data_IF_842207445607
#
_entry.id   IF_842207445607
#
_cell.length_a   1.000
_cell.length_b   1.000
_cell.length_c   1.000
_cell.angle_alpha   90.00
_cell.angle_beta   90.00
_cell.angle_gamma   90.00
#
_symmetry.space_group_name_H-M   'P 1'
#
loop_
_entity.id
_entity.type
_entity.pdbx_description
1 polymer ?
#
# COMPACT_ATOMS: atom_id res chain seq x y z
N UNK A 1 3.47 -3.90 11.96
CA UNK A 1 3.82 -4.80 11.29
C UNK A 1 5.64 -5.27 11.03
N UNK A 2 6.43 -3.95 10.68
CA UNK A 2 7.89 -4.06 10.27
C UNK A 2 8.31 -5.07 11.64
N UNK A 3 8.63 -4.87 13.07
CA UNK A 3 8.86 -4.64 14.26
C UNK A 3 8.36 -6.19 14.30
N UNK A 4 7.43 -6.76 14.30
CA UNK A 4 6.71 -8.21 14.30
C UNK A 4 7.55 -9.10 13.03
N UNK A 5 7.60 -8.33 12.20
CA UNK A 5 8.61 -9.53 10.83
C UNK A 5 9.91 -9.81 11.48
N UNK A 6 10.86 -8.84 12.39
CA UNK A 6 12.08 -8.70 12.56
C UNK A 6 12.22 -9.41 13.55
N UNK A 7 10.90 -10.05 14.42
CA UNK A 7 11.58 -11.08 15.64
C UNK A 7 11.22 -12.23 15.01
N UNK A 8 10.66 -12.92 14.00
CA UNK A 8 11.05 -14.17 13.24
C UNK A 8 12.15 -14.44 12.87
N UNK A 9 13.23 -13.38 12.03
CA UNK A 9 14.61 -13.80 11.95
C UNK A 9 14.70 -14.20 10.83
N UNK A 10 13.69 -14.10 9.88
CA UNK A 10 13.89 -14.36 8.72
C UNK A 10 15.30 -13.99 7.87
N UNK A 11 15.58 -15.06 7.47
CA UNK A 11 16.89 -14.96 6.33
C UNK A 11 16.40 -14.94 4.61
N UNK A 12 16.98 -14.70 3.94
CA UNK A 12 16.82 -14.36 2.25
C UNK A 12 16.73 -15.45 1.29
N UNK A 13 16.38 -16.62 2.15
CA UNK A 13 15.77 -17.97 1.74
C UNK A 13 14.06 -18.07 1.84
N UNK A 14 13.79 -17.21 2.88
CA UNK A 14 12.20 -16.83 3.51
C UNK A 14 12.06 -15.68 2.36
N UNK A 15 12.66 -14.30 2.57
CA UNK A 15 12.05 -13.58 0.73
C UNK A 15 12.04 -14.10 -0.36
N UNK A 16 12.98 -14.98 -0.74
CA UNK A 16 13.06 -15.40 -2.06
C UNK A 16 11.34 -16.77 -2.08
N UNK A 17 11.39 -17.46 -0.77
CA UNK A 17 10.50 -18.52 -1.16
C UNK A 17 10.82 -19.62 -2.16
N UNK A 18 9.90 -20.50 -2.67
CA UNK A 18 9.98 -21.29 -4.07
C UNK A 18 10.16 -20.22 -5.15
N UNK A 19 9.36 -19.35 -5.30
CA UNK A 19 9.08 -18.74 -6.40
C UNK A 19 10.05 -17.75 -7.24
N UNK A 20 10.82 -16.87 -5.91
CA UNK A 20 11.97 -16.08 -6.16
C UNK A 20 13.19 -16.34 -6.33
N UNK A 21 13.10 -18.03 -6.48
CA UNK A 21 14.14 -18.77 -5.79
C UNK A 21 15.83 -18.10 -6.84
N UNK A 22 15.51 -17.71 -7.78
CA UNK A 22 16.20 -17.74 -9.36
C UNK A 22 16.52 -16.02 -9.41
N UNK A 23 16.15 -15.17 -8.10
CA UNK A 23 16.43 -13.80 -8.80
C UNK A 23 17.52 -13.46 -8.79
N UNK A 24 17.80 -12.40 -9.38
CA UNK A 24 19.55 -11.96 -9.00
C UNK A 24 20.06 -10.96 -8.23
N UNK A 25 18.69 -10.39 -7.20
CA UNK A 25 18.82 -9.56 -6.40
C UNK A 25 18.51 -10.11 -5.08
N UNK A 26 19.32 -9.48 -3.89
CA UNK A 26 18.99 -9.18 -2.69
C UNK A 26 17.45 -9.30 -2.35
N UNK A 27 16.91 -10.17 -1.43
CA UNK A 27 15.39 -9.84 -1.45
C UNK A 27 15.17 -9.71 0.15
N UNK A 28 16.11 -9.99 0.64
CA UNK A 28 16.22 -9.92 1.92
C UNK A 28 15.95 -8.19 2.87
N UNK A 29 14.77 -8.02 3.17
CA UNK A 29 14.60 -6.20 3.86
C UNK A 29 13.27 -5.69 3.19
N UNK A 30 12.82 -6.88 1.84
CA UNK A 30 11.83 -6.60 1.16
C UNK A 30 10.70 -7.16 2.23
N UNK A 31 9.96 -6.77 3.60
CA UNK A 31 8.79 -7.00 4.15
C UNK A 31 7.89 -7.23 3.05
N UNK A 32 7.29 -6.83 2.21
CA UNK A 32 6.04 -6.62 1.44
C UNK A 32 6.03 -8.02 0.89
N UNK A 33 7.07 -8.18 0.50
CA UNK A 33 7.53 -9.31 -0.37
C UNK A 33 7.07 -10.79 0.14
N UNK A 34 7.06 -10.65 2.06
CA UNK A 34 6.97 -12.08 2.77
C UNK A 34 5.02 -12.28 2.18
N UNK A 35 4.33 -11.08 2.28
CA UNK A 35 2.54 -11.48 1.87
C UNK A 35 2.80 -12.28 0.86
N UNK A 36 3.51 -12.96 -0.21
CA UNK A 36 3.55 -13.82 -1.43
C UNK A 36 4.21 -15.52 -1.01
N UNK A 37 5.76 -14.96 -0.27
CA UNK A 37 6.63 -16.06 0.40
C UNK A 37 6.18 -16.51 1.45
N UNK A 38 5.51 -16.07 2.47
CA UNK A 38 5.64 -16.56 4.37
C UNK A 38 4.00 -15.85 4.71
N UNK A 39 3.13 -16.65 3.42
CA UNK A 39 1.78 -15.35 3.63
C UNK A 39 1.14 -16.20 4.99
N UNK A 40 1.12 -16.95 5.47
CA UNK A 40 0.79 -17.95 6.78
C UNK A 40 1.53 -17.00 7.90
N UNK A 41 2.84 -16.46 8.24
CA UNK A 41 3.20 -15.73 9.07
C UNK A 41 2.84 -14.00 9.11
N UNK A 42 2.31 -13.92 8.20
CA UNK A 42 1.97 -12.44 8.25
C UNK A 42 0.78 -12.22 8.11
N UNK A 43 -0.67 -13.07 7.90
CA UNK A 43 -1.78 -13.95 8.69
C UNK A 43 -1.76 -13.82 10.46
N UNK A 44 -0.75 -14.57 10.67
CA UNK A 44 -0.56 -14.61 12.17
C UNK A 44 -0.23 -13.30 12.58
N UNK A 45 0.54 -12.53 12.30
CA UNK A 45 0.84 -11.43 12.78
C UNK A 45 -0.48 -10.26 12.81
N UNK A 46 -1.23 -10.32 11.70
CA UNK A 46 -2.11 -9.45 11.70
C UNK A 46 -3.21 -10.27 12.82
N UNK A 47 -3.41 -11.09 12.80
CA UNK A 47 -4.46 -12.13 13.72
C UNK A 47 -4.35 -11.67 15.35
N UNK A 48 -2.99 -11.72 15.60
CA UNK A 48 -2.42 -11.30 16.43
C UNK A 48 -2.79 -10.06 17.07
N UNK A 49 -2.38 -8.98 16.29
CA UNK A 49 -2.72 -7.37 16.29
C UNK A 49 -4.42 -7.72 16.63
N UNK A 50 -5.09 -8.22 15.67
CA UNK A 50 -6.47 -8.13 16.00
C UNK A 50 -7.12 -8.87 17.44
N UNK A 51 -5.76 -9.87 18.14
CA UNK A 51 -7.10 -10.55 19.35
C UNK A 51 -6.34 -9.55 20.76
N UNK A 52 -5.62 -8.69 20.48
CA UNK A 52 -5.25 -7.54 21.49
C UNK A 52 -5.73 -6.52 21.29
N UNK A 53 -6.76 -6.27 20.39
CA UNK A 53 -8.25 -5.42 20.08
C UNK A 53 -8.18 -4.26 18.99
N UNK A 54 -7.14 -4.29 18.16
CA UNK A 54 -7.01 -4.02 16.85
C UNK A 54 -8.07 -3.82 16.57
N UNK A 55 -9.00 -2.54 16.13
CA UNK A 55 -10.31 -2.22 15.49
C UNK A 55 -9.67 -1.97 13.75
N UNK A 56 -8.92 -1.44 13.44
CA UNK A 56 -8.20 -1.40 11.82
C UNK A 56 -6.87 -2.63 11.85
N UNK A 57 -7.02 -3.13 10.80
CA UNK A 57 -5.83 -3.88 10.48
C UNK A 57 -4.94 -3.25 8.92
N UNK A 58 -4.19 -2.65 9.14
CA UNK A 58 -3.44 -2.29 8.20
C UNK A 58 -2.28 -2.70 7.41
N UNK A 59 -2.28 -2.88 6.17
CA UNK A 59 -1.98 -3.86 5.25
C UNK A 59 -0.55 -4.22 4.91
N UNK A 60 0.13 -5.28 4.75
CA UNK A 60 1.46 -5.50 4.47
C UNK A 60 1.92 -5.15 2.95
N UNK A 61 1.85 -3.85 2.85
CA UNK A 61 1.99 -2.43 1.85
C UNK A 61 2.56 -2.03 1.44
N UNK A 62 3.29 -1.08 2.60
CA UNK A 62 3.99 -0.20 2.86
C UNK A 62 4.94 0.15 1.86
N UNK A 63 5.64 -0.48 1.27
CA UNK A 63 6.59 -0.30 -0.22
C UNK A 63 6.39 -1.34 -1.23
N UNK A 64 4.97 -1.62 -1.30
CA UNK A 64 4.33 -2.33 -3.12
C UNK A 64 4.08 -1.31 -4.01
N UNK A 65 5.01 -0.25 -4.21
CA UNK A 65 4.81 0.19 -5.30
C UNK A 65 6.06 0.41 -6.34
N UNK A 66 6.12 0.30 -7.73
CA UNK A 66 6.98 -0.01 -8.57
C UNK A 66 8.09 0.67 -8.46
N UNK A 67 8.21 2.07 -7.54
CA UNK A 67 9.21 2.70 -7.74
C UNK A 67 10.09 2.18 -6.17
N UNK A 68 9.50 1.67 -5.55
CA UNK A 68 10.41 0.63 -4.37
C UNK A 68 10.54 -0.80 -4.66
N UNK A 69 9.78 -1.18 -5.17
CA UNK A 69 10.14 -2.43 -5.87
C UNK A 69 11.14 -2.82 -6.58
N UNK A 70 11.51 -1.58 -7.50
CA UNK A 70 12.74 -1.60 -8.25
C UNK A 70 13.99 -1.80 -7.16
N UNK A 71 14.31 -1.16 -6.44
CA UNK A 71 15.02 -1.56 -5.79
C UNK A 71 15.56 -3.40 -5.42
N UNK A 72 14.54 -3.90 -5.62
CA UNK A 72 14.62 -5.48 -5.31
C UNK A 72 14.28 -5.84 -6.83
N UNK A 73 14.50 -5.49 -7.92
CA UNK A 73 13.63 -5.90 -9.36
C UNK A 73 12.28 -6.72 -9.14
N UNK A 74 11.38 -5.96 -8.41
CA UNK A 74 10.00 -6.75 -8.07
C UNK A 74 8.75 -5.73 -8.41
N UNK A 75 9.04 -5.18 -9.36
CA UNK A 75 7.97 -3.99 -9.98
C UNK A 75 6.98 -4.94 -10.71
N UNK A 76 7.34 -5.44 -11.23
CA UNK A 76 6.14 -6.99 -11.80
C UNK A 76 5.23 -7.51 -10.63
N UNK A 77 5.39 -7.51 -9.80
CA UNK A 77 4.96 -8.16 -8.21
C UNK A 77 3.74 -7.22 -7.64
N UNK A 78 3.95 -5.89 -7.91
CA UNK A 78 2.82 -4.35 -7.04
C UNK A 78 1.62 -4.80 -6.71
N UNK A 79 1.12 -5.14 -8.14
CA UNK A 79 -0.13 -5.82 -8.32
C UNK A 79 -0.77 -6.88 -7.01
N UNK A 80 -0.34 -7.62 -7.14
CA UNK A 80 -0.53 -8.85 -6.70
C UNK A 80 -0.30 -8.48 -5.01
N UNK A 81 1.33 -8.28 -4.71
CA UNK A 81 1.64 -7.91 -3.36
C UNK A 81 0.48 -6.67 -2.59
N UNK A 82 -0.28 -6.14 -3.35
CA UNK A 82 -1.54 -5.27 -2.61
C UNK A 82 -2.34 -5.67 -2.53
N UNK A 83 -2.85 -7.12 -3.82
CA UNK A 83 -4.24 -7.50 -3.32
C UNK A 83 -4.19 -8.56 -2.39
N UNK A 84 -2.69 -9.41 -2.48
CA UNK A 84 -2.27 -10.51 -1.41
C UNK A 84 -2.46 -9.93 -0.09
N UNK A 85 -1.75 -8.88 0.31
CA UNK A 85 -1.83 -7.90 1.50
C UNK A 85 -3.27 -7.82 1.96
N UNK A 86 -4.04 -7.31 1.30
CA UNK A 86 -5.37 -7.08 1.53
C UNK A 86 -6.33 -8.67 2.14
N UNK A 87 -5.90 -9.37 0.92
CA UNK A 87 -6.57 -10.59 1.76
C UNK A 87 -5.93 -11.34 2.73
N UNK A 88 -4.74 -11.80 3.33
CA UNK A 88 -4.20 -11.26 4.57
C UNK A 88 -4.42 -11.09 5.52
N UNK A 89 -4.41 -9.43 5.59
CA UNK A 89 -5.29 -9.35 6.62
C UNK A 89 -7.05 -9.48 6.66
N UNK A 90 -7.78 -9.68 5.68
CA UNK A 90 -9.32 -9.94 5.83
C UNK A 90 -9.37 -11.01 6.22
N UNK A 91 -8.10 -12.19 5.73
CA UNK A 91 -8.24 -13.72 6.70
C UNK A 91 -8.25 -13.48 8.02
N UNK A 92 -7.43 -12.88 8.50
CA UNK A 92 -7.08 -12.26 9.98
C UNK A 92 -7.84 -11.95 10.76
N UNK A 93 -8.31 -11.25 10.16
CA UNK A 93 -9.71 -10.29 10.60
C UNK A 93 -11.10 -11.18 10.67
N UNK A 94 -11.40 -11.79 9.76
CA UNK A 94 -12.75 -12.71 9.86
C UNK A 94 -12.66 -14.19 10.84
N UNK A 95 -10.98 -14.36 10.73
CA UNK A 95 -10.86 -15.16 12.07
C UNK A 95 -11.35 -14.94 13.38
N UNK A 96 -10.33 -13.93 13.73
CA UNK A 96 -10.99 -12.66 14.94
C UNK A 96 -11.94 -12.59 14.95
N UNK A 97 -12.77 -12.34 14.52
CA UNK A 97 -14.19 -11.75 14.32
C UNK A 97 -15.08 -13.45 14.89
N UNK A 98 -14.36 -14.39 14.20
CA UNK A 98 -15.41 -15.65 14.69
C UNK A 98 -15.13 -16.28 16.10
N UNK A 99 -13.77 -15.59 16.35
CA UNK A 99 -13.44 -15.81 17.66
C UNK A 99 -14.05 -15.43 19.13
N UNK A 100 -14.27 -13.49 18.41
CA UNK A 100 -14.77 -12.84 19.89
C UNK A 100 -16.17 -11.99 19.25
N UNK A 101 -16.48 -11.87 17.87
CA UNK A 101 -17.70 -11.21 17.60
C UNK A 101 -17.48 -9.85 16.93
N UNK A 102 -16.44 -9.28 17.24
CA UNK A 102 -16.05 -8.34 16.32
C UNK A 102 -15.65 -7.96 15.51
N UNK A 103 -15.64 -6.77 14.34
CA UNK A 103 -15.52 -6.49 13.27
C UNK A 103 -14.22 -5.34 13.50
N UNK A 104 -13.90 -5.84 12.19
CA UNK A 104 -12.11 -4.89 11.74
C UNK A 104 -12.38 -4.99 10.41
N UNK A 105 -11.71 -3.65 10.80
CA UNK A 105 -11.73 -3.49 9.24
C UNK A 105 -10.05 -3.16 8.67
N UNK A 106 -10.04 -3.23 7.61
CA UNK A 106 -8.78 -3.79 6.78
C UNK A 106 -8.46 -2.13 6.16
N UNK A 107 -7.00 -1.42 6.32
CA UNK A 107 -6.70 -0.37 5.91
C UNK A 107 -5.56 -0.45 4.69
N UNK A 108 -6.04 -0.70 3.56
CA UNK A 108 -4.50 -0.60 2.50
C UNK A 108 -3.50 0.61 3.10
N UNK A 109 -2.66 0.24 3.03
CA UNK A 109 -1.55 0.91 3.75
C UNK A 109 -0.65 1.48 2.38
N UNK A 110 -0.82 3.03 2.44
CA UNK A 110 0.47 3.48 1.33
C UNK A 110 1.50 4.19 1.89
N UNK A 111 2.40 4.08 1.95
CA UNK A 111 3.69 4.55 2.35
C UNK A 111 4.69 5.41 1.44
N UNK A 112 5.31 6.43 1.47
CA UNK A 112 5.58 7.50 1.08
C UNK A 112 6.52 7.22 -0.38
N UNK A 113 6.61 5.90 -0.72
CA UNK A 113 8.03 5.25 -1.49
C UNK A 113 9.62 5.92 -0.89
N UNK A 114 10.22 5.63 -1.40
CA UNK A 114 11.97 5.68 -0.99
C UNK A 114 12.68 6.89 -2.20
N UNK A 115 11.57 7.70 -2.42
CA UNK A 115 12.23 8.70 -3.70
C UNK A 115 11.46 9.84 -3.22
N UNK A 116 12.26 10.94 -3.18
CA UNK A 116 10.96 12.19 -3.19
C UNK A 116 11.39 13.25 -4.09
N UNK A 117 9.71 13.85 -4.21
CA UNK A 117 9.50 14.84 -5.68
C UNK A 117 9.78 16.53 -5.17
N UNK A 118 9.74 16.09 -4.07
CA UNK A 118 10.08 17.91 -3.46
C UNK A 118 11.70 18.66 -3.04
N UNK A 119 12.29 17.43 -3.20
CA UNK A 119 13.68 17.45 -2.51
C UNK A 119 14.30 16.93 -3.53
N UNK A 120 15.81 17.98 -3.66
CA UNK A 120 17.02 17.00 -4.72
C UNK A 120 17.72 15.93 -3.77
N UNK A 121 17.69 15.03 -4.57
CA UNK A 121 18.53 14.04 -3.40
C UNK A 121 20.56 14.35 -4.04
N UNK A 122 20.72 15.10 -4.85
CA UNK A 122 22.43 15.86 -5.11
C UNK A 122 22.30 16.94 -4.55
N UNK A 123 23.17 17.14 -3.84
CA UNK A 123 23.34 18.59 -2.64
C UNK A 123 24.34 19.70 -3.81
N UNK A 124 24.68 18.81 -4.91
CA UNK A 124 25.22 19.88 -5.63
C UNK A 124 24.09 20.60 -6.71
N UNK A 125 22.89 20.02 -6.86
CA UNK A 125 22.20 20.44 -8.03
C UNK A 125 20.33 20.19 -7.29
N UNK A 126 20.20 21.38 -6.59
CA UNK A 126 18.76 21.67 -6.06
C UNK A 126 17.63 21.55 -7.17
N UNK A 127 18.36 21.44 -8.30
CA UNK A 127 16.70 21.15 -9.26
C UNK A 127 16.69 20.11 -9.53
N UNK A 128 17.61 19.09 -9.33
CA UNK A 128 17.56 17.72 -10.23
C UNK A 128 16.22 16.94 -9.08
N UNK A 129 15.70 16.30 -10.05
CA UNK A 129 14.62 15.02 -9.26
C UNK A 129 14.82 13.88 -10.00
N UNK A 130 14.94 12.87 -9.22
CA UNK A 130 15.04 11.57 -8.75
C UNK A 130 13.55 11.05 -9.60
N UNK A 131 12.08 11.69 -9.40
CA UNK A 131 10.75 11.39 -10.15
C UNK A 131 10.26 12.03 -10.27
N UNK A 132 9.14 11.84 -11.03
CA UNK A 132 8.46 12.94 -11.34
C UNK A 132 7.31 13.02 -10.58
N UNK A 133 6.30 13.87 -10.79
CA UNK A 133 5.11 13.48 -10.20
C UNK A 133 4.19 12.77 -11.07
N UNK A 134 4.27 12.59 -12.05
CA UNK A 134 3.23 11.58 -12.91
C UNK A 134 4.10 10.12 -13.01
N UNK A 135 5.15 10.06 -12.15
CA UNK A 135 5.68 8.72 -12.42
C UNK A 135 5.28 8.54 -10.99
N UNK A 136 4.92 8.88 -9.74
CA UNK A 136 3.95 8.60 -8.71
C UNK A 136 2.90 8.37 -8.78
N UNK A 137 2.32 8.67 -9.39
CA UNK A 137 1.09 8.75 -10.20
C UNK A 137 0.86 7.64 -10.57
N UNK A 138 1.98 7.25 -11.59
CA UNK A 138 1.82 5.95 -12.34
C UNK A 138 1.59 4.77 -11.26
N UNK A 139 2.70 4.71 -10.48
CA UNK A 139 3.18 3.98 -9.09
C UNK A 139 1.94 3.77 -8.09
N UNK A 140 1.40 5.12 -7.21
CA UNK A 140 0.59 4.56 -6.76
C UNK A 140 -1.23 4.59 -7.15
N UNK A 141 -1.09 4.50 -8.39
CA UNK A 141 -2.43 4.09 -9.55
C UNK A 141 -2.17 2.71 -9.38
N UNK A 142 -1.19 1.34 -9.67
CA UNK A 142 -0.95 0.35 -9.57
C UNK A 142 -1.43 -0.18 -8.40
N UNK A 143 -0.71 0.48 -7.19
CA UNK A 143 -0.83 0.06 -5.76
C UNK A 143 -2.14 0.22 -5.64
N UNK A 144 -2.77 0.98 -5.21
CA UNK A 144 -4.38 1.70 -5.21
C UNK A 144 -5.02 0.67 -5.67
N UNK A 145 -4.83 -0.06 -7.30
CA UNK A 145 -5.37 -1.07 -8.06
C UNK A 145 -5.32 -2.18 -7.31
N UNK A 146 -4.55 -2.27 -6.94
CA UNK A 146 -4.21 -3.90 -6.13
C UNK A 146 -5.25 -4.33 -4.80
N UNK A 147 -4.96 -3.04 -4.31
CA UNK A 147 -5.72 -2.56 -2.97
C UNK A 147 -7.50 -2.57 -2.84
N UNK A 148 -7.82 -2.03 -3.96
CA UNK A 148 -9.10 -1.99 -3.98
C UNK A 148 -9.78 -3.10 -4.23
N UNK A 149 -9.09 -3.39 -5.73
CA UNK A 149 -9.72 -5.21 -6.32
C UNK A 149 -9.43 -5.85 -5.24
N UNK A 150 -8.52 -6.11 -4.18
CA UNK A 150 -8.77 -6.84 -3.13
C UNK A 150 -9.55 -6.77 -1.68
N UNK A 151 -10.35 -5.88 -2.10
CA UNK A 151 -11.73 -5.51 -1.08
C UNK A 151 -10.92 -4.35 0.17
N UNK A 152 -9.76 -3.60 0.30
CA UNK A 152 -9.54 -2.98 1.13
C UNK A 152 -11.04 -2.04 1.71
N UNK A 153 -10.59 -1.79 3.21
CA UNK A 153 -12.07 -0.87 3.36
C UNK A 153 -11.64 0.31 3.56
N UNK A 154 -10.68 1.05 3.57
CA UNK A 154 -9.61 1.90 3.57
C UNK A 154 -9.05 1.81 3.03
N UNK A 155 -8.74 3.20 2.14
CA UNK A 155 -6.83 3.53 1.93
C UNK A 155 -6.33 4.24 2.58
N UNK A 156 -5.11 4.49 3.21
CA UNK A 156 -4.40 5.02 4.49
C UNK A 156 -3.04 5.59 3.53
N UNK A 157 -2.90 6.50 3.42
CA UNK A 157 -1.80 7.40 2.73
C UNK A 157 -0.75 7.51 4.38
N UNK A 158 0.34 6.65 4.52
CA UNK A 158 0.43 7.25 5.83
C UNK A 158 2.12 7.45 5.62
N UNK A 159 3.18 8.00 6.74
CA UNK A 159 4.45 8.19 6.80
C UNK A 159 4.80 9.32 6.02
N UNK A 160 3.41 10.39 5.87
CA UNK A 160 4.44 10.94 4.65
C UNK A 160 5.72 12.23 4.95
N UNK A 161 6.64 12.00 4.62
CA UNK A 161 7.84 12.52 4.92
C UNK A 161 8.10 13.63 3.39
N UNK A 162 7.48 13.39 2.49
CA UNK A 162 7.41 14.11 1.05
C UNK A 162 5.44 14.62 0.93
N UNK A 163 5.24 15.64 1.02
CA UNK A 163 3.98 16.28 0.71
C UNK A 163 3.11 16.13 -0.49
N UNK A 164 4.26 15.98 -1.26
CA UNK A 164 4.04 16.43 -3.17
C UNK A 164 3.79 14.71 -3.45
N UNK A 165 4.79 14.11 -2.73
CA UNK A 165 4.50 12.61 -3.17
C UNK A 165 2.63 12.17 -2.12
N UNK A 166 2.69 13.01 -1.13
CA UNK A 166 1.02 12.66 -0.77
C UNK A 166 0.11 12.92 -1.80
N UNK A 167 0.31 14.17 -2.09
CA UNK A 167 -0.58 14.69 -3.13
C UNK A 167 -0.97 13.65 -4.49
N UNK A 168 0.32 13.23 -5.00
CA UNK A 168 0.74 12.40 -6.31
C UNK A 168 -0.60 11.23 -5.09
N UNK A 169 -0.75 10.59 -4.44
CA UNK A 169 -1.61 9.69 -4.09
C UNK A 169 -2.84 9.81 -3.80
N UNK A 170 -3.25 11.20 -3.41
CA UNK A 170 -4.95 12.10 -3.31
C UNK A 170 -5.33 12.25 -4.80
N UNK A 171 -4.53 12.74 -5.77
CA UNK A 171 -4.56 13.51 -6.70
C UNK A 171 -5.36 11.90 -7.96
N UNK A 172 -4.90 10.59 -7.59
CA UNK A 172 -5.21 9.79 -8.26
C UNK A 172 -6.29 8.96 -8.17
N UNK A 173 -6.94 9.20 -6.75
CA UNK A 173 -8.04 9.13 -6.07
C UNK A 173 -9.37 9.72 -7.07
N UNK A 174 -9.34 11.05 -7.57
CA UNK A 174 -9.92 11.51 -8.24
C UNK A 174 -9.65 11.76 -9.79
N UNK A 175 -8.95 11.05 -10.11
CA UNK A 175 -8.85 10.29 -11.50
C UNK A 175 -8.65 8.92 -11.90
N UNK A 176 -9.04 8.24 -11.00
CA UNK A 176 -8.81 6.86 -10.99
C UNK A 176 -10.09 6.22 -11.99
N UNK A 177 -11.48 7.57 -12.25
CA UNK A 177 -12.42 6.86 -13.37
C UNK A 177 -11.78 7.45 -14.42
N UNK A 178 -10.52 8.00 -14.70
CA UNK A 178 -10.26 8.46 -16.02
C UNK A 178 -9.45 7.62 -16.98
N UNK A 179 -8.14 7.73 -15.74
CA UNK A 179 -6.64 7.22 -16.49
C UNK A 179 -6.73 5.70 -17.06
N UNK A 180 -8.02 5.10 -17.11
CA UNK A 180 -7.94 3.64 -17.19
C UNK A 180 -8.17 3.50 -18.65
N UNK A 181 -9.21 4.12 -19.18
CA UNK A 181 -9.82 4.16 -20.37
C UNK A 181 -8.97 5.02 -21.36
N UNK A 182 -7.56 5.54 -20.97
CA UNK A 182 -6.64 6.19 -21.75
C UNK A 182 -5.48 4.97 -22.70
N UNK A 183 -4.92 3.74 -21.88
CA UNK A 183 -4.41 3.19 -22.57
C UNK A 183 -5.14 1.99 -23.77
N UNK A 184 -6.41 2.39 -23.49
CA UNK A 184 -7.40 1.15 -24.50
C UNK A 184 -8.40 1.57 -25.54
N UNK A 185 -8.23 2.48 -26.19
CA UNK A 185 -9.30 3.28 -26.90
C UNK A 185 -8.73 4.88 -27.38
N UNK A 186 -8.46 4.37 -28.24
CA UNK A 186 -8.47 5.70 -29.87
C UNK A 186 -9.49 5.85 -30.68
N UNK A 187 -10.63 5.21 -30.06
CA UNK A 187 -12.14 5.07 -30.48
C UNK A 187 -12.88 5.58 -29.55
N UNK A 188 -13.52 6.77 -30.02
CA UNK A 188 -14.95 6.97 -29.40
C UNK A 188 -15.34 7.23 -27.74
N UNK A 189 -15.73 8.52 -27.38
CA UNK A 189 -16.55 9.18 -26.21
C UNK A 189 -17.81 8.37 -26.10
N UNK A 190 -17.41 7.07 -25.22
CA UNK A 190 -18.66 6.78 -24.72
C UNK A 190 -18.83 7.13 -22.92
N UNK A 191 -19.71 7.46 -22.57
CA UNK A 191 -19.67 7.62 -20.89
C UNK A 191 -19.57 6.49 -20.31
N UNK A 192 -18.72 6.60 -19.24
CA UNK A 192 -18.47 5.01 -18.70
C UNK A 192 -18.83 5.74 -16.95
N UNK A 193 -20.18 5.42 -16.25
CA UNK A 193 -20.74 5.64 -15.55
C UNK A 193 -20.22 5.07 -14.17
N UNK A 194 -19.69 6.01 -12.98
CA UNK A 194 -19.22 5.80 -11.83
C UNK A 194 -20.26 4.50 -11.07
N UNK A 195 -19.85 3.63 -10.41
CA UNK A 195 -20.71 2.69 -9.51
C UNK A 195 -20.28 3.61 -8.51
N UNK A 196 -20.99 4.07 -7.49
CA UNK A 196 -20.68 4.83 -6.34
C UNK A 196 -20.62 3.89 -5.02
N UNK A 197 -20.74 2.14 -5.85
CA UNK A 197 -21.23 1.75 -4.16
C UNK A 197 -19.92 0.88 -3.86
N UNK A 198 -18.77 1.02 -4.17
CA UNK A 198 -17.16 1.06 -2.92
C UNK A 198 -17.17 2.00 -2.13
N UNK A 199 -17.39 2.33 -0.92
CA UNK A 199 -17.46 2.64 0.42
C UNK A 199 -15.80 2.74 0.98
N UNK A 200 -14.69 3.48 0.04
CA UNK A 200 -13.60 3.51 0.46
C UNK A 200 -13.36 4.73 0.92
N UNK A 201 -12.60 4.67 2.30
CA UNK A 201 -12.50 5.99 2.84
C UNK A 201 -10.93 6.29 2.79
N UNK A 202 -10.46 7.01 2.69
CA UNK A 202 -9.33 7.65 2.45
C UNK A 202 -8.81 8.62 4.41
N UNK A 203 -7.76 7.75 4.61
CA UNK A 203 -7.11 8.33 5.68
C UNK A 203 -5.76 8.65 5.82
N UNK A 204 -5.49 9.95 6.88
CA UNK A 204 -3.84 10.29 6.97
C UNK A 204 -3.45 9.90 7.90
N UNK A 205 -2.30 9.18 8.32
CA UNK A 205 -1.18 9.21 9.30
C UNK A 205 -0.25 10.00 9.29
N UNK A 206 0.44 11.17 10.18
CA UNK A 206 1.10 11.71 10.05
C UNK A 206 2.39 11.79 11.22
N UNK A 207 3.65 11.88 11.29
CA UNK A 207 4.12 11.05 12.13
C UNK A 207 4.17 12.00 13.71
N UNK A 208 3.85 13.18 13.35
CA UNK A 208 3.30 14.73 14.35
C UNK A 208 2.34 15.06 15.11
N UNK A 209 1.45 13.86 14.77
CA UNK A 209 -0.18 13.67 15.54
C UNK A 209 -0.20 12.52 16.20
N UNK A 210 0.30 12.08 17.09
CA UNK A 210 0.27 11.49 18.87
C UNK A 210 -1.03 11.58 19.10
N UNK A 211 -2.18 11.70 18.28
CA UNK A 211 -3.87 11.43 19.27
C UNK A 211 -4.96 11.08 18.10
N UNK A 212 -5.11 9.97 18.31
CA UNK A 212 -6.61 9.34 17.48
C UNK A 212 -7.58 9.83 18.59
N UNK A 213 -8.28 11.16 18.89
CA UNK A 213 -9.17 11.57 18.84
C UNK A 213 -9.93 12.00 17.78
N UNK A 214 -11.15 11.47 17.30
CA UNK A 214 -12.76 11.59 16.62
C UNK A 214 -12.40 12.49 15.62
N UNK A 215 -12.33 11.66 14.37
CA UNK A 215 -12.19 12.00 13.45
C UNK A 215 -13.49 13.27 12.73
N UNK A 216 -13.05 14.26 12.87
CA UNK A 216 -13.89 15.79 12.18
C UNK A 216 -13.22 15.35 10.67
N UNK A 217 -14.77 15.84 9.68
CA UNK A 217 -14.41 16.02 8.58
C UNK A 217 -14.01 17.34 8.40
N UNK A 218 -12.97 17.63 7.75
CA UNK A 218 -12.50 18.72 7.49
C UNK A 218 -13.73 19.67 5.94
N UNK A 219 -13.60 21.04 6.37
CA UNK A 219 -14.85 21.33 5.54
C UNK A 219 -14.51 21.97 4.26
N UNK A 220 -13.25 21.69 3.78
CA UNK A 220 -12.97 22.13 2.74
C UNK A 220 -12.42 20.74 1.60
N UNK A 221 -13.22 20.22 1.31
CA UNK A 221 -13.56 19.48 -0.07
C UNK A 221 -14.82 19.40 -0.84
#
# INVERSE_FOLDING_TARGET
>A
MGTQIQSLGFQEEHFRGHRFSSCNFSLKGNNDLLSLTQPEEIEEIHYHYALVGADILETNTFSSTSIAQADYGMEGMVYELNRNGVHLARRAAKRAEKHDGRIRFVAGAIGPTNRTASISPDVNDPGFRAVTFDDLCIAYAEQIKGLIDGGADLLLIETIFDTLNAKAAIFLKKYYTTYHDFRHDNRSVGACTFRPDTDCFLVFSCPCFSLFHRAQLCPWC
#
